data_IF_252104707380
#
_entry.id   IF_252104707380
#
_cell.length_a   1.000
_cell.length_b   1.000
_cell.length_c   1.000
_cell.angle_alpha   90.00
_cell.angle_beta   90.00
_cell.angle_gamma   90.00
#
_symmetry.space_group_name_H-M   'P 1'
#
loop_
_entity.id
_entity.type
_entity.pdbx_description
1 polymer ?
#
# COMPACT_ATOMS: atom_id res chain seq x y z
N UNK A 1 -5.81 -11.16 -12.08
CA UNK A 1 -4.71 -10.69 -12.06
C UNK A 1 -5.18 -9.34 -12.50
N UNK A 2 -3.66 -8.54 -12.09
CA UNK A 2 -3.97 -7.60 -12.05
C UNK A 2 -2.75 -7.13 -13.65
N UNK A 3 -3.37 -6.09 -14.56
CA UNK A 3 -3.19 -5.91 -15.21
C UNK A 3 -2.37 -4.53 -15.87
N UNK A 4 -3.02 -3.55 -14.80
CA UNK A 4 -2.32 -1.82 -14.68
C UNK A 4 -2.97 -0.83 -13.83
N UNK A 5 -2.13 -0.49 -13.15
CA UNK A 5 -2.45 0.85 -12.73
C UNK A 5 -1.74 2.20 -12.48
N UNK A 6 -2.76 3.32 -12.14
CA UNK A 6 -1.89 4.50 -12.27
C UNK A 6 -2.41 4.99 -11.02
N UNK A 7 -1.63 6.39 -10.73
CA UNK A 7 -1.88 7.44 -9.12
C UNK A 7 -2.82 8.16 -10.35
N UNK A 8 -3.91 9.18 -9.77
CA UNK A 8 -3.94 10.10 -9.74
C UNK A 8 -4.14 10.71 -8.94
N UNK A 9 -3.59 10.53 -7.70
CA UNK A 9 -2.93 11.66 -6.85
C UNK A 9 -1.60 11.30 -6.08
N UNK A 10 -0.76 12.07 -5.47
CA UNK A 10 0.48 11.62 -4.54
C UNK A 10 0.24 12.72 -3.77
N UNK A 11 0.10 13.13 -2.86
CA UNK A 11 0.70 14.28 -1.52
C UNK A 11 1.12 13.63 -0.56
N UNK A 12 2.29 14.26 0.12
CA UNK A 12 3.45 14.17 1.22
C UNK A 12 3.00 15.17 1.77
N UNK A 13 2.61 15.27 3.27
CA UNK A 13 2.83 16.38 4.09
C UNK A 13 3.60 16.53 5.84
N UNK A 14 4.15 17.52 5.48
CA UNK A 14 4.88 17.46 6.68
C UNK A 14 4.42 18.43 7.67
N UNK A 15 3.82 18.37 8.95
CA UNK A 15 2.59 19.46 9.58
C UNK A 15 3.28 19.85 10.59
N UNK A 16 4.09 19.07 11.14
CA UNK A 16 5.45 19.33 12.68
C UNK A 16 6.82 18.66 12.54
N UNK A 17 7.85 19.19 13.17
CA UNK A 17 8.56 17.91 13.25
C UNK A 17 8.67 16.91 13.90
N UNK A 18 9.07 15.89 13.50
CA UNK A 18 9.04 14.86 14.72
C UNK A 18 9.93 14.48 15.80
N UNK A 19 9.12 14.24 16.90
CA UNK A 19 9.92 13.72 17.98
C UNK A 19 9.50 12.63 18.84
N UNK A 20 10.41 12.00 19.83
CA UNK A 20 10.26 11.16 19.94
C UNK A 20 10.05 9.67 19.31
N UNK A 21 9.03 8.91 19.95
CA UNK A 21 8.92 7.54 19.28
C UNK A 21 7.72 7.99 18.38
N UNK A 22 7.73 7.68 17.29
CA UNK A 22 6.76 7.84 16.08
C UNK A 22 5.82 6.73 15.83
N UNK A 23 4.65 6.39 16.26
CA UNK A 23 3.88 5.64 15.58
C UNK A 23 3.61 5.87 14.20
N UNK A 24 3.36 4.28 13.26
CA UNK A 24 3.56 5.08 12.21
C UNK A 24 2.37 3.57 11.79
N UNK A 25 1.13 4.12 10.86
CA UNK A 25 0.20 3.32 10.43
C UNK A 25 0.42 3.78 9.06
N UNK A 26 -0.61 2.26 8.51
CA UNK A 26 -0.58 2.43 6.90
C UNK A 26 -2.35 1.62 6.47
N UNK A 27 -2.90 2.01 5.67
CA UNK A 27 -4.31 1.81 5.09
C UNK A 27 -4.38 2.11 3.63
N UNK A 28 -5.32 1.13 3.07
CA UNK A 28 -5.78 0.75 2.19
C UNK A 28 -7.29 0.59 1.70
N UNK A 29 -7.99 1.30 1.32
CA UNK A 29 -9.16 1.97 1.25
C UNK A 29 -9.60 1.56 -0.21
N UNK A 30 -10.84 0.28 -0.65
CA UNK A 30 -11.37 0.50 -2.12
C UNK A 30 -12.08 1.63 -2.35
N UNK A 31 -12.10 2.20 -2.93
CA UNK A 31 -12.93 3.85 -3.62
C UNK A 31 -14.41 3.14 -4.42
N UNK A 32 -14.07 2.61 -5.64
CA UNK A 32 -14.93 2.69 -6.43
C UNK A 32 -14.65 0.86 -7.11
N UNK A 33 -15.82 1.00 -7.65
CA UNK A 33 -15.23 -0.62 -8.41
C UNK A 33 -16.71 -0.64 -9.68
N UNK A 34 -16.03 -0.60 -10.95
CA UNK A 34 -16.47 -0.24 -12.12
C UNK A 34 -16.03 -1.20 -13.02
N UNK A 35 -16.72 -1.42 -13.91
CA UNK A 35 -16.52 -2.08 -15.63
C UNK A 35 -16.28 -1.13 -15.87
N UNK A 36 -14.82 -1.86 -17.06
CA UNK A 36 -14.48 -1.18 -17.87
C UNK A 36 -13.78 -2.19 -19.30
N UNK A 37 -14.24 -1.12 -20.15
CA UNK A 37 -13.54 -2.14 -21.58
C UNK A 37 -12.31 -1.77 -22.07
N UNK A 38 -11.62 -2.31 -22.29
CA UNK A 38 -10.10 -2.22 -22.35
C UNK A 38 -9.97 -2.88 -24.06
N UNK A 39 -9.45 -1.25 -24.89
CA UNK A 39 -9.55 -1.57 -26.17
C UNK A 39 -8.34 -2.76 -26.73
N UNK A 40 -7.20 -2.65 -26.05
CA UNK A 40 -5.92 -3.35 -26.12
C UNK A 40 -5.96 -4.78 -26.02
N UNK A 41 -7.13 -5.23 -25.46
CA UNK A 41 -7.26 -6.69 -24.89
C UNK A 41 -8.27 -6.89 -25.79
N UNK A 42 -8.68 -7.03 -26.93
CA UNK A 42 -9.76 -7.22 -27.85
C UNK A 42 -11.20 -7.11 -26.78
N UNK A 43 -11.16 -5.68 -26.54
CA UNK A 43 -12.62 -5.27 -25.81
C UNK A 43 -12.70 -5.98 -24.80
N UNK A 44 -11.70 -6.86 -24.04
CA UNK A 44 -12.62 -7.72 -22.66
C UNK A 44 -12.84 -6.71 -21.89
N UNK A 45 -14.00 -6.49 -21.10
CA UNK A 45 -14.43 -6.59 -20.00
C UNK A 45 -13.54 -6.73 -18.84
N UNK A 46 -12.81 -4.97 -17.93
CA UNK A 46 -12.05 -5.64 -16.58
C UNK A 46 -12.70 -4.93 -15.69
N UNK A 47 -12.37 -5.06 -14.40
CA UNK A 47 -12.33 -4.45 -13.23
C UNK A 47 -11.82 -3.11 -13.30
N UNK A 48 -12.13 -1.71 -12.80
CA UNK A 48 -11.61 -0.34 -12.80
C UNK A 48 -11.60 0.03 -11.68
N UNK A 49 -10.61 -0.50 -10.29
CA UNK A 49 -10.51 -0.37 -8.74
C UNK A 49 -10.13 0.84 -8.66
N UNK A 50 -10.82 2.11 -8.25
CA UNK A 50 -10.40 2.72 -7.57
C UNK A 50 -9.82 2.64 -6.27
N UNK A 51 -8.33 3.14 -5.61
CA UNK A 51 -8.06 3.10 -4.03
C UNK A 51 -7.50 4.14 -3.55
N UNK A 52 -7.54 4.82 -2.16
CA UNK A 52 -6.83 5.57 -1.65
C UNK A 52 -5.74 4.13 -0.36
N UNK A 53 -4.99 4.76 -0.61
CA UNK A 53 -3.65 4.38 0.37
C UNK A 53 -3.17 5.42 1.22
N UNK A 54 -3.36 5.23 2.88
CA UNK A 54 -2.46 6.38 3.62
C UNK A 54 -1.16 5.84 4.17
N UNK A 55 -0.36 6.50 4.58
CA UNK A 55 0.51 6.68 5.37
C UNK A 55 0.61 7.64 6.46
N UNK A 56 -0.02 7.07 7.76
CA UNK A 56 -0.18 8.27 8.99
C UNK A 56 0.81 8.72 9.63
N UNK A 57 1.53 9.55 9.88
CA UNK A 57 2.51 9.55 11.19
C UNK A 57 1.63 10.02 12.49
N UNK A 58 1.09 9.16 13.34
CA UNK A 58 0.28 8.97 14.14
C UNK A 58 0.88 10.85 15.50
N UNK A 59 -0.41 11.59 15.80
CA UNK A 59 -0.04 12.92 16.32
C UNK A 59 0.17 13.74 15.67
N UNK A 60 -0.53 13.65 14.78
CA UNK A 60 -0.53 14.71 13.36
C UNK A 60 0.79 15.24 13.59
N UNK A 61 1.83 14.01 12.96
CA UNK A 61 3.35 14.56 12.61
C UNK A 61 3.50 15.12 10.89
N UNK A 62 2.45 14.13 10.00
CA UNK A 62 2.87 14.09 8.95
C UNK A 62 1.56 13.35 8.11
N UNK A 63 1.19 12.84 6.92
CA UNK A 63 0.91 11.80 6.50
C UNK A 63 1.29 11.84 4.52
N UNK A 64 1.31 10.68 4.39
CA UNK A 64 1.39 10.61 2.73
C UNK A 64 0.05 9.48 2.49
N UNK A 65 -0.58 10.65 1.34
CA UNK A 65 -2.01 10.17 0.69
C UNK A 65 -1.18 9.50 -0.87
N UNK A 66 -1.60 8.55 -1.07
CA UNK A 66 -2.06 8.34 -2.98
C UNK A 66 -3.26 7.58 -2.78
N UNK A 67 -3.80 8.07 -3.64
CA UNK A 67 -4.79 7.84 -4.66
C UNK A 67 -4.96 7.15 -6.30
N UNK A 68 -5.60 6.48 -6.65
CA UNK A 68 -5.60 6.15 -8.25
C UNK A 68 -6.31 4.94 -8.35
N UNK A 69 -6.43 4.26 -9.73
CA UNK A 69 -7.10 3.47 -10.09
C UNK A 69 -5.90 2.10 -10.79
N UNK A 70 -6.76 0.96 -10.39
CA UNK A 70 -5.67 -0.09 -11.17
C UNK A 70 -7.37 -0.89 -11.76
N UNK A 71 -6.54 -1.92 -12.54
CA UNK A 71 -7.24 -2.69 -14.05
C UNK A 71 -7.31 -3.99 -13.32
N UNK A 72 -7.96 -4.76 -13.17
CA UNK A 72 -7.78 -6.41 -12.71
C UNK A 72 -9.36 -6.94 -13.56
N UNK A 73 -8.47 -8.06 -14.10
CA UNK A 73 -8.51 -9.29 -14.73
C UNK A 73 -8.65 -9.76 -14.33
N UNK A 74 -10.31 -10.75 -14.37
CA UNK A 74 -10.84 -11.74 -13.79
C UNK A 74 -11.84 -12.37 -14.00
N UNK A 75 -12.44 -13.83 -13.74
CA UNK A 75 -13.49 -14.52 -14.20
C UNK A 75 -14.65 -13.90 -13.73
N UNK A 76 -14.65 -13.39 -12.86
CA UNK A 76 -15.76 -12.68 -11.74
C UNK A 76 -15.87 -11.35 -11.94
N UNK A 77 -16.00 -10.53 -12.79
CA UNK A 77 -16.16 -9.69 -12.95
C UNK A 77 -16.98 -8.83 -12.64
N UNK A 78 -18.32 -9.38 -13.53
CA UNK A 78 -19.49 -9.27 -13.23
C UNK A 78 -20.28 -9.80 -11.58
N UNK A 79 -19.89 -10.80 -11.21
CA UNK A 79 -20.03 -10.81 -9.60
C UNK A 79 -19.65 -9.86 -8.54
N UNK A 80 -18.43 -9.23 -8.87
CA UNK A 80 -17.50 -8.32 -7.98
C UNK A 80 -18.33 -6.94 -8.01
N UNK A 81 -19.12 -6.72 -9.22
CA UNK A 81 -19.85 -5.31 -9.81
C UNK A 81 -20.90 -5.38 -8.73
N UNK A 82 -21.33 -6.98 -8.90
CA UNK A 82 -23.18 -6.80 -7.84
C UNK A 82 -22.68 -6.74 -6.47
N UNK A 83 -21.71 -7.33 -6.09
CA UNK A 83 -21.40 -7.52 -4.41
C UNK A 83 -21.01 -6.34 -3.72
N UNK A 84 -20.59 -5.10 -4.95
CA UNK A 84 -19.51 -3.55 -4.69
C UNK A 84 -21.09 -2.67 -4.50
N UNK A 85 -22.14 -3.47 -5.74
CA UNK A 85 -23.38 -2.36 -5.84
C UNK A 85 -24.09 -2.67 -4.13
N UNK A 86 -24.12 -3.87 -3.79
CA UNK A 86 -25.05 -4.35 -2.46
C UNK A 86 -24.41 -3.93 -1.51
N UNK A 87 -23.04 -4.31 -1.30
CA UNK A 87 -22.51 -4.59 0.13
C UNK A 87 -20.73 -3.41 0.30
N UNK A 88 -20.44 -2.73 -0.81
CA UNK A 88 -19.48 -2.50 -1.04
C UNK A 88 -18.34 -3.19 -0.81
N UNK A 89 -18.24 -4.24 -1.05
CA UNK A 89 -17.30 -5.26 -0.53
C UNK A 89 -16.86 -6.04 -2.14
N UNK A 90 -15.73 -6.48 -2.51
CA UNK A 90 -14.94 -7.04 -3.32
C UNK A 90 -15.17 -8.71 -2.77
N UNK A 91 -15.19 -9.77 -3.52
CA UNK A 91 -14.60 -10.95 -3.82
C UNK A 91 -13.85 -11.17 -2.62
N UNK A 92 -13.42 -12.16 -1.91
CA UNK A 92 -12.81 -11.78 -0.74
C UNK A 92 -11.21 -12.28 -1.20
N UNK A 93 -10.93 -12.90 -2.70
CA UNK A 93 -10.28 -13.15 -3.33
C UNK A 93 -9.59 -12.49 -4.12
N UNK A 94 -10.66 -11.59 -4.37
CA UNK A 94 -10.01 -10.17 -5.87
C UNK A 94 -9.36 -9.09 -4.56
N UNK A 95 -9.90 -9.12 -3.15
CA UNK A 95 -9.84 -8.00 -2.36
C UNK A 95 -8.76 -8.68 -1.85
N UNK A 96 -8.41 -9.53 -1.13
CA UNK A 96 -6.76 -9.68 -1.09
C UNK A 96 -5.61 -9.66 -2.37
N UNK A 97 -6.07 -10.22 -3.26
CA UNK A 97 -4.77 -9.72 -4.49
C UNK A 97 -4.78 -8.56 -4.39
N UNK A 98 -5.60 -7.69 -4.54
CA UNK A 98 -5.87 -6.14 -4.70
C UNK A 98 -5.17 -5.15 -3.61
N UNK A 99 -5.34 -5.39 -2.51
CA UNK A 99 -4.69 -5.32 -1.09
C UNK A 99 -3.39 -5.65 -0.86
N UNK A 100 -2.65 -6.92 -1.39
CA UNK A 100 -1.46 -7.40 -0.78
C UNK A 100 -1.11 -6.62 -2.00
N UNK A 101 -1.33 -6.21 -3.29
CA UNK A 101 -0.76 -5.91 -4.48
C UNK A 101 -0.17 -3.79 -4.46
N UNK A 102 -1.52 -3.55 -3.57
CA UNK A 102 -1.40 -2.21 -3.27
C UNK A 102 -0.52 -1.93 -2.20
N UNK A 103 -1.02 -2.30 -1.03
CA UNK A 103 0.55 -2.43 0.07
C UNK A 103 1.83 -2.45 -0.63
N UNK A 104 2.17 -3.40 -1.17
CA UNK A 104 3.69 -3.50 -2.09
C UNK A 104 4.18 -2.47 -2.51
N UNK A 105 2.97 -1.78 -3.55
CA UNK A 105 3.07 -0.90 -4.50
C UNK A 105 3.73 0.62 -4.04
N UNK A 106 2.17 0.97 -3.13
CA UNK A 106 1.92 1.89 -2.42
C UNK A 106 3.49 2.01 -1.17
N UNK A 107 3.60 1.01 -0.33
CA UNK A 107 4.96 0.87 0.27
C UNK A 107 6.13 1.21 0.27
N UNK A 108 6.55 0.72 -1.05
CA UNK A 108 7.53 0.97 -1.86
C UNK A 108 8.07 2.29 -2.62
N UNK A 109 6.45 2.94 -2.86
CA UNK A 109 7.13 4.77 -2.65
C UNK A 109 6.60 5.38 -1.56
N UNK A 110 5.86 5.08 -1.10
CA UNK A 110 6.09 5.51 0.34
C UNK A 110 7.98 6.31 0.73
N UNK A 111 8.42 4.98 0.71
CA UNK A 111 9.57 4.90 1.48
C UNK A 111 10.31 6.74 0.72
N UNK A 112 10.23 6.05 -0.51
CA UNK A 112 10.72 7.50 -0.90
C UNK A 112 9.90 8.62 -0.61
N UNK A 113 9.21 8.85 -0.49
CA UNK A 113 8.14 10.12 -0.27
C UNK A 113 8.57 10.19 1.21
N UNK A 114 8.38 9.30 2.24
CA UNK A 114 8.91 9.54 3.66
C UNK A 114 10.71 10.64 3.39
N UNK A 115 11.16 9.85 2.96
CA UNK A 115 12.69 10.45 2.52
C UNK A 115 12.65 11.72 2.05
N UNK A 116 12.27 12.35 1.17
CA UNK A 116 11.78 13.45 0.95
C UNK A 116 11.15 14.39 1.35
N UNK A 117 10.11 14.50 2.54
CA UNK A 117 9.71 14.70 3.88
C UNK A 117 10.94 15.11 4.84
N UNK A 118 11.63 14.06 4.50
CA UNK A 118 12.80 13.66 6.12
C UNK A 118 12.08 13.27 7.60
N UNK A 119 10.87 12.27 7.19
CA UNK A 119 10.41 11.05 7.57
C UNK A 119 10.78 10.12 7.90
N UNK A 120 10.93 9.06 9.28
CA UNK A 120 11.17 7.68 9.15
C UNK A 120 10.28 7.35 7.84
N UNK A 121 11.01 6.00 7.75
CA UNK A 121 10.37 4.33 6.59
C UNK A 121 8.77 4.30 7.70
N UNK A 122 8.21 3.90 6.25
CA UNK A 122 6.66 3.32 6.93
C UNK A 122 7.17 2.15 7.31
N UNK A 123 8.03 1.85 6.73
CA UNK A 123 8.72 0.00 7.04
C UNK A 123 10.39 -0.05 7.48
N UNK A 124 10.36 -1.16 8.51
CA UNK A 124 11.82 -1.38 8.95
C UNK A 124 12.56 -1.25 7.89
N UNK A 125 13.88 -1.19 7.50
CA UNK A 125 14.70 -1.45 6.69
C UNK A 125 15.63 -2.87 7.60
N UNK A 126 16.28 -3.88 6.80
CA UNK A 126 17.38 -4.10 7.56
C UNK A 126 18.41 -3.60 8.39
N UNK A 127 19.08 -4.31 9.29
CA UNK A 127 20.15 -3.42 9.98
C UNK A 127 21.44 -4.26 10.09
N UNK A 128 22.56 -4.01 9.29
CA UNK A 128 23.66 -4.82 9.58
C UNK A 128 24.25 -4.74 11.04
N UNK A 129 24.13 -5.52 12.12
CA UNK A 129 24.72 -5.20 13.62
C UNK A 129 25.61 -5.88 13.25
N UNK A 130 26.48 -5.41 14.30
CA UNK A 130 28.15 -6.06 14.73
C UNK A 130 27.44 -7.70 14.93
N UNK A 131 28.57 -8.91 14.63
CA UNK A 131 28.34 -9.82 15.68
C UNK A 131 28.69 -9.82 16.68
N UNK A 132 27.87 -10.40 17.63
CA UNK A 132 27.95 -10.41 19.15
C UNK A 132 29.39 -10.88 19.02
N UNK A 133 30.54 -10.83 19.65
CA UNK A 133 31.81 -11.72 20.11
C UNK A 133 31.31 -12.68 21.10
N UNK A 134 31.51 -13.42 21.39
CA UNK A 134 31.55 -14.86 22.19
C UNK A 134 32.51 -13.98 22.87
N UNK A 135 31.78 -13.50 23.96
CA UNK A 135 32.95 -13.07 25.19
C UNK A 135 33.37 -14.97 25.54
N UNK A 136 34.70 -14.98 25.74
CA UNK A 136 35.77 -16.38 25.90
C UNK A 136 35.56 -16.70 26.99
N UNK A 137 34.62 -17.74 27.46
CA UNK A 137 34.95 -18.86 28.68
C UNK A 137 35.92 -18.94 29.70
N UNK A 138 36.96 -18.24 30.51
CA UNK A 138 37.27 -18.21 30.91
C UNK A 138 37.74 -19.44 32.07
N UNK A 139 38.39 -20.09 31.61
CA UNK A 139 38.23 -21.51 32.70
C UNK A 139 39.31 -21.54 33.70
N UNK A 140 38.99 -20.97 34.68
CA UNK A 140 39.75 -20.76 36.09
C UNK A 140 39.88 -22.42 36.26
N UNK A 141 41.46 -22.78 36.52
CA UNK A 141 42.34 -23.84 36.81
C UNK A 141 42.21 -23.79 38.47
#
# INVERSE_FOLDING_TARGET
MIIGYNFTKIEASRVKEISGKVDISSSVKIVSVEEKEVEILNKQKVLDIGFEFIVEYKEGFGKIEMHGNLLYDGKDVKDAIKMWKKDKRLPESIDLEVKNFLFKKCLTLAIILADEIRFPSPLPFPMLVPAKKEEGKSYIG
#
